data_IF_407377691709
#
_entry.id   IF_407377691709
#
_cell.length_a   1.000
_cell.length_b   1.000
_cell.length_c   1.000
_cell.angle_alpha   90.00
_cell.angle_beta   90.00
_cell.angle_gamma   90.00
#
_symmetry.space_group_name_H-M   'P 1'
#
loop_
_entity.id
_entity.type
_entity.pdbx_description
1 polymer ?
#
# COMPACT_ATOMS: atom_id res chain seq x y z
N UNK A 1 -9.00 -22.80 -4.02
CA UNK A 1 -8.29 -22.53 -5.60
C UNK A 1 -7.21 -21.78 -5.97
N UNK A 2 -6.56 -22.54 -5.83
CA UNK A 2 -5.25 -22.12 -5.83
C UNK A 2 -4.63 -22.11 -7.65
N UNK A 3 -5.01 -20.50 -7.65
CA UNK A 3 -4.71 -20.14 -9.40
C UNK A 3 -3.56 -20.12 -9.78
N UNK A 4 -2.26 -20.43 -9.10
CA UNK A 4 -0.49 -19.75 -9.62
C UNK A 4 -0.25 -21.48 -8.62
N UNK A 5 -0.98 -22.62 -8.57
CA UNK A 5 -0.41 -23.56 -8.37
C UNK A 5 0.25 -24.15 -9.17
N UNK A 6 0.37 -23.85 -10.35
CA UNK A 6 1.73 -24.47 -11.59
C UNK A 6 2.96 -23.14 -11.21
N UNK A 7 2.62 -22.42 -11.18
CA UNK A 7 3.87 -20.90 -11.00
C UNK A 7 5.04 -21.07 -9.62
N UNK A 8 6.42 -21.12 -9.91
CA UNK A 8 7.39 -21.53 -9.18
C UNK A 8 7.79 -19.71 -9.23
N UNK A 9 8.25 -19.66 -7.50
CA UNK A 9 8.25 -18.38 -7.60
C UNK A 9 9.93 -18.29 -6.12
N UNK A 10 10.94 -17.87 -7.00
CA UNK A 10 12.27 -17.67 -5.69
C UNK A 10 12.24 -16.42 -5.07
N UNK A 11 12.10 -15.84 -4.24
CA UNK A 11 12.85 -14.75 -3.73
C UNK A 11 13.66 -14.27 -2.62
N UNK A 12 14.71 -13.52 -3.03
CA UNK A 12 15.37 -12.69 -2.65
C UNK A 12 15.33 -11.29 -1.95
N UNK A 13 14.25 -11.36 -1.85
CA UNK A 13 14.03 -9.72 -1.39
C UNK A 13 13.94 -9.63 0.11
N UNK A 14 14.91 -8.66 0.61
CA UNK A 14 14.83 -8.25 2.27
C UNK A 14 13.95 -7.32 1.89
N UNK A 15 13.12 -6.45 1.45
CA UNK A 15 12.53 -5.35 1.41
C UNK A 15 10.83 -6.18 2.03
N UNK A 16 10.36 -5.38 2.50
CA UNK A 16 9.02 -5.60 2.99
C UNK A 16 7.96 -5.52 1.54
N UNK A 17 8.53 -5.21 0.37
CA UNK A 17 7.29 -4.51 -0.61
C UNK A 17 7.72 -6.01 -1.33
N UNK A 18 9.13 -6.70 -1.37
CA UNK A 18 9.49 -7.78 -2.07
C UNK A 18 8.76 -8.93 -1.65
N UNK A 19 8.96 -9.00 -0.37
CA UNK A 19 8.18 -10.62 1.02
C UNK A 19 6.93 -9.89 0.78
N UNK A 20 6.15 -9.35 0.62
CA UNK A 20 4.88 -8.86 0.54
C UNK A 20 4.22 -9.37 -0.98
N UNK A 21 5.21 -9.00 -1.92
CA UNK A 21 5.20 -9.47 -3.02
C UNK A 21 4.96 -11.27 -3.27
N UNK A 22 5.75 -11.81 -3.02
CA UNK A 22 6.10 -13.41 -2.88
C UNK A 22 5.03 -13.80 -2.04
N UNK A 23 4.64 -13.22 -0.96
CA UNK A 23 3.65 -13.66 0.19
C UNK A 23 2.08 -13.74 -0.72
N UNK A 24 2.13 -12.39 -1.24
CA UNK A 24 0.53 -12.74 -1.97
C UNK A 24 0.60 -13.63 -3.68
N UNK A 25 1.31 -13.80 -4.05
CA UNK A 25 1.65 -15.13 -4.90
C UNK A 25 1.37 -16.55 -4.14
N UNK A 26 2.32 -16.84 -3.10
CA UNK A 26 2.09 -18.09 -2.33
C UNK A 26 0.48 -17.98 -1.66
N UNK A 27 -0.04 -17.13 -1.52
CA UNK A 27 -1.43 -17.35 -0.52
C UNK A 27 -2.24 -17.60 -2.00
N UNK A 28 -1.89 -17.10 -2.57
CA UNK A 28 -2.98 -17.45 -4.34
C UNK A 28 -1.88 -18.96 -4.77
N UNK A 29 -1.63 -19.73 -4.25
CA UNK A 29 -0.79 -21.01 -4.97
C UNK A 29 0.38 -21.49 -5.30
N UNK A 30 1.08 -20.49 -5.29
CA UNK A 30 2.80 -20.76 -5.99
C UNK A 30 3.51 -21.39 -4.83
N UNK A 31 3.83 -22.15 -5.91
CA UNK A 31 5.28 -22.67 -5.14
C UNK A 31 6.54 -21.65 -4.86
N UNK A 32 6.12 -20.84 -3.74
CA UNK A 32 7.32 -20.19 -3.34
C UNK A 32 8.64 -20.42 -2.24
N UNK A 33 9.97 -20.19 -2.78
CA UNK A 33 11.28 -20.68 -1.89
C UNK A 33 11.57 -19.22 -1.62
N UNK A 34 11.71 -19.09 -0.18
CA UNK A 34 12.47 -17.60 0.15
C UNK A 34 13.69 -18.23 0.53
N UNK A 35 15.00 -17.10 -0.33
CA UNK A 35 15.90 -17.70 0.21
C UNK A 35 16.73 -16.39 0.98
N UNK A 36 17.34 -17.48 2.02
CA UNK A 36 17.46 -16.36 2.95
C UNK A 36 19.55 -16.11 3.06
N UNK A 37 19.96 -15.53 3.57
CA UNK A 37 21.94 -15.30 4.25
C UNK A 37 21.72 -15.84 4.90
N UNK A 38 22.72 -16.59 5.16
CA UNK A 38 23.63 -17.76 6.53
C UNK A 38 23.67 -17.09 7.68
N UNK A 39 23.49 -17.09 8.79
CA UNK A 39 23.46 -16.47 9.98
C UNK A 39 22.18 -15.73 10.34
N UNK A 40 21.71 -14.60 9.94
CA UNK A 40 21.13 -13.86 10.56
C UNK A 40 19.58 -13.70 9.81
N UNK A 41 19.95 -14.61 8.72
CA UNK A 41 18.47 -14.35 7.66
C UNK A 41 17.70 -13.29 7.28
N UNK A 42 16.54 -13.35 6.74
CA UNK A 42 16.02 -12.20 6.63
C UNK A 42 15.93 -11.22 7.81
N UNK A 43 15.86 -9.71 7.83
CA UNK A 43 16.14 -8.61 8.91
C UNK A 43 14.55 -8.91 9.61
N UNK A 44 13.68 -9.11 9.05
CA UNK A 44 12.38 -8.83 10.10
C UNK A 44 12.23 -10.15 10.98
N UNK A 45 12.92 -11.26 10.75
CA UNK A 45 13.52 -12.13 11.87
C UNK A 45 13.21 -11.71 12.96
N UNK A 46 14.17 -10.35 13.32
CA UNK A 46 14.61 -9.38 14.28
C UNK A 46 13.96 -8.49 14.51
N UNK A 47 12.84 -8.07 14.30
CA UNK A 47 12.03 -7.02 14.47
C UNK A 47 11.29 -6.90 14.76
N UNK A 48 10.53 -6.53 16.22
CA UNK A 48 9.11 -6.16 17.02
C UNK A 48 8.22 -6.06 16.10
N UNK A 49 7.03 -6.58 16.85
CA UNK A 49 6.77 -7.05 18.10
C UNK A 49 6.77 -8.53 17.96
N UNK A 50 7.72 -9.34 19.06
CA UNK A 50 8.04 -10.24 19.05
C UNK A 50 6.67 -11.52 19.94
N UNK A 51 6.14 -12.81 19.49
CA UNK A 51 5.97 -13.40 20.44
C UNK A 51 6.33 -13.07 22.09
N UNK A 52 4.60 -13.01 22.88
CA UNK A 52 5.24 -12.92 24.22
C UNK A 52 6.16 -11.68 24.57
N UNK A 53 6.58 -11.16 23.90
CA UNK A 53 7.43 -9.52 23.90
C UNK A 53 9.09 -10.96 24.28
N UNK A 54 9.34 -11.51 23.65
CA UNK A 54 10.55 -12.35 23.55
C UNK A 54 11.46 -11.96 22.41
N UNK A 55 12.54 -11.44 22.26
CA UNK A 55 13.17 -11.61 20.99
C UNK A 55 13.76 -12.75 20.65
N UNK A 56 13.08 -13.11 19.56
CA UNK A 56 13.68 -14.63 18.95
C UNK A 56 13.32 -14.22 17.22
N UNK A 57 14.48 -15.38 16.17
CA UNK A 57 14.23 -15.38 15.07
C UNK A 57 12.86 -15.85 14.37
N UNK A 58 12.26 -16.94 15.66
CA UNK A 58 11.04 -17.72 15.11
C UNK A 58 9.69 -16.71 15.86
N UNK A 59 10.03 -15.82 16.22
CA UNK A 59 9.20 -14.68 17.15
C UNK A 59 8.86 -13.52 16.73
N UNK A 60 9.33 -13.29 15.68
CA UNK A 60 8.89 -11.71 15.13
C UNK A 60 7.48 -11.69 14.17
N UNK A 61 6.38 -11.41 14.36
CA UNK A 61 5.28 -11.13 14.29
C UNK A 61 5.43 -10.43 13.15
N UNK A 62 6.30 -9.69 12.53
CA UNK A 62 6.60 -9.18 11.00
C UNK A 62 6.74 -10.30 9.92
N UNK A 63 8.26 -11.11 10.45
CA UNK A 63 8.42 -11.99 9.38
C UNK A 63 6.99 -13.15 9.82
N UNK A 64 6.66 -13.60 10.37
CA UNK A 64 5.72 -14.06 10.36
C UNK A 64 4.26 -13.97 9.60
N UNK A 65 4.24 -12.51 9.69
CA UNK A 65 3.10 -12.14 8.82
C UNK A 65 3.27 -12.25 7.64
N UNK A 66 4.21 -12.07 6.75
CA UNK A 66 4.69 -11.68 5.93
C UNK A 66 5.65 -12.42 4.98
N UNK A 67 5.62 -14.14 5.63
CA UNK A 67 6.02 -15.62 5.40
C UNK A 67 5.57 -16.40 5.20
N UNK A 68 4.25 -16.42 5.33
CA UNK A 68 3.66 -17.94 5.71
C UNK A 68 3.30 -18.04 4.06
N UNK A 69 3.22 -19.23 3.43
CA UNK A 69 3.10 -19.71 2.96
C UNK A 69 4.71 -20.07 1.76
N UNK A 70 5.65 -19.48 2.30
CA UNK A 70 7.03 -19.89 1.57
C UNK A 70 7.61 -20.65 2.36
N UNK A 71 8.65 -21.66 1.12
CA UNK A 71 9.31 -22.66 2.14
C UNK A 71 11.06 -21.53 1.80
N UNK A 72 11.58 -22.04 3.05
CA UNK A 72 12.94 -21.17 3.55
C UNK A 72 13.92 -22.03 3.06
N UNK A 73 15.29 -21.41 2.31
CA UNK A 73 16.28 -22.24 2.18
C UNK A 73 17.50 -20.90 2.19
N UNK A 74 18.80 -21.85 2.77
CA UNK A 74 19.84 -20.56 3.40
C UNK A 74 20.59 -20.85 2.18
N UNK A 75 21.08 -19.74 1.87
CA UNK A 75 22.25 -19.87 0.38
C UNK A 75 23.14 -18.79 1.20
N UNK A 76 24.53 -18.34 0.61
CA UNK A 76 25.51 -18.12 0.75
C UNK A 76 26.18 -17.27 -0.55
N UNK A 77 25.27 -16.31 -0.76
CA UNK A 77 25.49 -15.42 -2.44
C UNK A 77 26.75 -14.85 -2.49
N UNK A 78 27.35 -14.65 -1.58
CA UNK A 78 28.47 -13.79 -1.52
C UNK A 78 29.51 -15.61 -1.94
N UNK A 79 29.32 -16.24 -1.93
CA UNK A 79 30.13 -17.53 -2.56
C UNK A 79 29.66 -18.12 -3.79
N UNK A 80 30.85 -18.03 -4.52
CA UNK A 80 30.13 -18.98 -6.00
C UNK A 80 29.09 -19.79 -5.84
N UNK A 81 29.86 -21.02 -4.98
CA UNK A 81 28.80 -22.12 -4.58
C UNK A 81 27.65 -21.90 -4.22
N UNK A 82 27.35 -20.83 -3.91
CA UNK A 82 25.74 -19.70 -3.38
C UNK A 82 25.19 -19.95 -4.74
N UNK A 83 25.84 -18.80 -5.57
CA UNK A 83 25.07 -18.03 -6.27
C UNK A 83 24.88 -19.43 -7.60
N UNK A 84 25.51 -20.63 -7.75
CA UNK A 84 25.65 -21.86 -8.29
C UNK A 84 24.46 -22.41 -8.00
N UNK A 85 24.11 -22.95 -6.25
CA UNK A 85 22.87 -23.57 -6.21
C UNK A 85 21.73 -22.72 -6.44
N UNK A 86 21.65 -21.02 -6.04
CA UNK A 86 20.83 -20.31 -6.61
C UNK A 86 20.01 -20.51 -8.15
N UNK A 87 21.41 -20.49 -9.06
CA UNK A 87 21.06 -20.78 -10.36
C UNK A 87 20.60 -21.66 -11.15
N UNK A 88 21.11 -23.25 -10.16
CA UNK A 88 20.28 -24.86 -10.57
C UNK A 88 18.28 -24.25 -9.76
N UNK A 89 18.36 -23.95 -9.16
CA UNK A 89 16.92 -23.22 -8.72
C UNK A 89 16.38 -22.10 -9.93
N UNK A 90 16.64 -21.38 -10.11
CA UNK A 90 16.51 -20.54 -11.43
C UNK A 90 16.12 -21.02 -12.61
N UNK A 91 16.78 -22.45 -12.72
CA UNK A 91 16.64 -22.74 -14.43
C UNK A 91 14.80 -23.37 -14.37
N UNK A 92 14.31 -23.57 -13.41
CA UNK A 92 12.67 -23.95 -13.74
C UNK A 92 12.00 -23.17 -13.02
N UNK A 93 12.14 -21.93 -12.78
CA UNK A 93 11.83 -20.42 -11.65
C UNK A 93 10.91 -19.86 -12.77
N UNK A 94 9.63 -19.51 -12.54
CA UNK A 94 8.61 -18.46 -13.21
C UNK A 94 9.19 -16.69 -12.80
N UNK A 95 9.03 -16.38 -11.80
CA UNK A 95 9.38 -15.55 -11.15
C UNK A 95 10.22 -15.48 -10.06
N UNK A 96 11.42 -15.01 -10.39
CA UNK A 96 12.30 -14.34 -9.40
C UNK A 96 12.06 -13.17 -8.73
N UNK A 97 12.01 -11.99 -7.46
CA UNK A 97 11.44 -11.51 -6.95
C UNK A 97 12.57 -11.05 -5.89
N UNK A 98 13.25 -9.75 -6.12
CA UNK A 98 14.20 -9.38 -5.45
C UNK A 98 14.49 -8.07 -5.40
N UNK A 99 15.23 -7.74 -3.81
CA UNK A 99 15.26 -6.14 -3.56
C UNK A 99 16.42 -5.74 -3.19
N UNK A 100 17.63 -5.70 -4.10
CA UNK A 100 19.34 -5.41 -3.72
C UNK A 100 19.32 -4.38 -4.23
N UNK A 101 19.95 -3.27 -4.22
CA UNK A 101 20.46 -1.90 -4.87
C UNK A 101 20.89 -2.12 -5.98
N UNK A 102 20.73 -1.14 -7.07
CA UNK A 102 21.09 -0.96 -7.91
C UNK A 102 22.30 -1.76 -9.01
N UNK A 103 22.59 -2.67 -9.41
CA UNK A 103 23.70 -3.24 -9.70
C UNK A 103 24.42 -4.53 -9.36
N UNK A 104 23.79 -4.51 -7.84
CA UNK A 104 24.12 -5.94 -7.42
C UNK A 104 23.95 -7.44 -7.94
N UNK A 105 22.89 -7.17 -8.56
CA UNK A 105 22.60 -8.62 -8.86
C UNK A 105 23.60 -8.62 -10.15
N UNK A 106 23.94 -8.20 -11.12
CA UNK A 106 25.08 -7.89 -11.85
C UNK A 106 26.38 -7.69 -11.07
N UNK A 107 26.51 -7.70 -9.43
CA UNK A 107 27.82 -8.17 -9.45
C UNK A 107 28.19 -9.12 -9.06
N UNK A 108 26.97 -10.03 -8.82
CA UNK A 108 26.68 -11.68 -8.82
C UNK A 108 26.69 -12.08 -9.54
N UNK A 109 27.21 -11.94 -11.19
CA UNK A 109 26.79 -12.63 -12.42
C UNK A 109 25.30 -13.04 -12.73
N UNK A 110 24.20 -12.37 -12.09
CA UNK A 110 23.16 -12.42 -12.17
C UNK A 110 22.19 -11.36 -13.01
N UNK A 111 22.83 -10.48 -13.60
CA UNK A 111 22.22 -9.25 -14.29
C UNK A 111 20.90 -10.11 -15.25
N UNK A 112 20.54 -9.04 -15.66
CA UNK A 112 19.09 -9.38 -16.93
C UNK A 112 19.39 -10.14 -18.01
N UNK A 113 21.01 -9.35 -18.48
CA UNK A 113 21.25 -10.30 -19.75
C UNK A 113 21.07 -11.82 -19.72
N UNK A 114 22.19 -12.24 -18.43
CA UNK A 114 22.49 -13.39 -18.45
C UNK A 114 21.25 -14.21 -17.85
N UNK A 115 20.10 -14.28 -17.24
CA UNK A 115 18.97 -14.70 -16.72
C UNK A 115 18.06 -14.47 -18.06
N UNK A 116 17.96 -13.73 -18.81
CA UNK A 116 17.53 -13.90 -19.75
C UNK A 116 18.18 -15.10 -20.92
N UNK A 117 19.43 -15.28 -20.70
CA UNK A 117 19.90 -16.51 -21.63
C UNK A 117 19.65 -17.29 -21.30
N UNK A 118 19.52 -18.02 -19.81
CA UNK A 118 19.45 -19.29 -19.25
C UNK A 118 18.24 -19.24 -19.08
N UNK A 119 17.27 -18.46 -18.77
CA UNK A 119 15.78 -19.03 -18.87
C UNK A 119 15.22 -17.48 -19.74
N UNK A 120 14.80 -17.99 -20.71
CA UNK A 120 14.23 -16.68 -21.58
C UNK A 120 12.98 -16.53 -21.03
N UNK A 121 12.17 -17.66 -20.21
CA UNK A 121 11.03 -17.55 -19.39
C UNK A 121 10.56 -16.76 -18.24
N UNK A 122 12.28 -16.47 -17.73
CA UNK A 122 12.05 -15.66 -16.16
C UNK A 122 11.21 -14.16 -16.31
N UNK A 123 10.28 -14.30 -15.30
CA UNK A 123 9.65 -13.21 -14.84
C UNK A 123 10.75 -12.77 -13.57
N UNK A 124 11.65 -11.44 -13.71
CA UNK A 124 12.54 -10.63 -12.71
C UNK A 124 11.68 -9.52 -12.43
N UNK A 125 11.15 -9.56 -10.94
CA UNK A 125 10.78 -8.39 -10.63
C UNK A 125 12.07 -7.84 -9.24
N UNK A 126 12.71 -6.51 -9.49
CA UNK A 126 13.25 -5.97 -9.00
C UNK A 126 12.91 -4.60 -8.36
N UNK A 127 12.80 -4.74 -6.62
CA UNK A 127 12.06 -4.13 -5.98
C UNK A 127 12.76 -3.20 -5.20
N UNK A 128 13.08 -1.84 -5.41
CA UNK A 128 13.72 -0.75 -4.96
C UNK A 128 13.10 0.48 -4.16
N UNK A 129 13.30 1.78 -3.41
CA UNK A 129 12.69 2.64 -3.14
C UNK A 129 12.56 3.85 -4.75
N UNK A 130 13.27 3.41 -5.59
CA UNK A 130 13.71 4.59 -6.19
C UNK A 130 13.79 4.01 -7.66
N UNK A 131 13.64 3.05 -7.92
CA UNK A 131 13.69 2.30 -9.01
C UNK A 131 15.34 1.58 -9.53
N UNK A 132 15.44 1.38 -10.73
CA UNK A 132 16.99 0.68 -11.01
C UNK A 132 17.67 1.56 -11.70
N UNK A 133 16.66 2.90 -12.19
CA UNK A 133 17.34 3.50 -12.74
C UNK A 133 16.70 5.62 -12.33
N UNK A 134 17.35 6.47 -13.26
CA UNK A 134 16.91 7.58 -12.82
C UNK A 134 18.35 7.97 -11.75
N UNK A 135 18.15 9.28 -11.21
CA UNK A 135 19.16 10.24 -10.35
C UNK A 135 18.84 10.09 -9.19
N UNK A 136 17.57 8.92 -9.01
CA UNK A 136 17.47 8.70 -7.28
C UNK A 136 17.97 6.85 -7.05
N UNK A 137 18.14 6.14 -8.03
CA UNK A 137 18.29 4.76 -7.90
C UNK A 137 19.12 4.13 -6.71
N UNK A 138 20.12 5.14 -6.37
CA UNK A 138 21.28 4.49 -5.70
C UNK A 138 20.71 5.40 -4.16
N UNK A 139 19.87 6.04 -4.08
CA UNK A 139 18.93 6.43 -2.47
C UNK A 139 18.73 5.41 -1.23
N UNK A 140 18.93 5.05 -0.73
CA UNK A 140 18.63 4.55 0.74
C UNK A 140 16.92 5.44 1.03
N UNK A 141 16.49 4.38 1.12
CA UNK A 141 14.50 4.59 1.18
C UNK A 141 14.13 4.11 2.33
N UNK A 142 13.05 4.36 3.19
CA UNK A 142 12.37 3.81 3.88
C UNK A 142 10.98 4.31 3.40
N UNK A 143 10.07 3.35 4.10
CA UNK A 143 8.34 3.22 3.74
C UNK A 143 7.96 5.00 4.50
N UNK A 144 8.78 5.85 5.40
CA UNK A 144 8.63 7.14 5.58
C UNK A 144 8.74 8.14 4.48
N UNK A 145 10.02 8.07 3.76
CA UNK A 145 10.98 8.71 2.65
C UNK A 145 9.81 8.39 1.23
N UNK A 146 9.69 7.15 1.40
CA UNK A 146 8.47 7.19 0.09
C UNK A 146 7.12 8.14 0.12
N UNK A 147 6.52 7.93 1.41
CA UNK A 147 5.53 8.90 1.94
C UNK A 147 5.71 10.23 1.77
N UNK A 148 7.26 10.52 2.00
CA UNK A 148 7.39 12.24 1.91
C UNK A 148 7.79 12.45 0.29
N UNK A 149 8.72 11.69 -0.43
CA UNK A 149 8.93 11.96 -1.93
C UNK A 149 7.74 11.87 -2.64
N UNK A 150 6.48 10.65 -2.27
CA UNK A 150 5.29 10.77 -2.94
C UNK A 150 4.42 11.45 -2.91
N UNK A 151 4.52 12.71 -1.70
CA UNK A 151 3.73 14.07 -1.41
C UNK A 151 2.48 13.50 -0.52
N UNK A 152 2.50 11.94 0.06
CA UNK A 152 1.66 12.09 0.65
C UNK A 152 1.76 12.78 2.25
N UNK A 153 2.74 13.37 2.66
CA UNK A 153 3.14 13.98 3.95
C UNK A 153 2.47 15.80 3.58
N UNK A 154 2.80 15.37 2.61
CA UNK A 154 2.47 16.96 1.95
C UNK A 154 0.40 17.28 1.67
N UNK A 155 0.27 16.48 0.85
CA UNK A 155 -0.98 16.70 0.58
C UNK A 155 -2.24 15.45 1.22
N UNK A 156 -2.46 14.81 2.09
CA UNK A 156 -3.06 14.26 2.15
C UNK A 156 -3.47 13.68 3.52
N UNK A 157 -2.02 13.45 4.92
CA UNK A 157 -2.46 12.53 5.95
C UNK A 157 -2.12 13.98 6.46
N UNK A 158 -3.34 14.20 7.62
CA UNK A 158 -3.25 15.16 8.86
C UNK A 158 -3.85 16.28 8.85
N UNK A 159 -4.31 17.52 9.61
CA UNK A 159 -4.35 18.42 9.69
C UNK A 159 -3.73 19.92 8.67
N UNK A 160 -4.34 20.69 8.31
CA UNK A 160 -3.49 21.70 7.35
C UNK A 160 -2.40 22.65 8.25
N UNK A 161 -2.97 23.08 9.73
CA UNK A 161 -2.21 23.70 10.42
C UNK A 161 -1.22 22.69 11.52
N UNK A 162 -1.67 21.88 11.20
CA UNK A 162 -0.48 20.28 11.81
C UNK A 162 0.73 20.37 11.48
N UNK A 163 1.48 19.75 11.96
CA UNK A 163 2.66 19.38 11.03
C UNK A 163 2.26 18.24 10.15
N UNK A 164 3.05 17.94 9.06
CA UNK A 164 2.99 16.65 8.36
C UNK A 164 3.06 15.37 9.36
N UNK A 165 1.97 14.36 8.77
CA UNK A 165 1.76 13.04 9.66
C UNK A 165 1.91 12.13 8.88
N UNK A 166 2.37 11.34 9.05
CA UNK A 166 2.72 9.53 8.26
C UNK A 166 1.36 8.43 8.81
N UNK A 167 1.31 8.14 7.20
CA UNK A 167 0.37 7.10 7.94
C UNK A 167 0.73 5.62 8.42
N UNK A 168 0.28 4.81 8.69
CA UNK A 168 0.88 3.60 9.23
C UNK A 168 1.68 3.37 8.62
N UNK A 169 2.64 2.53 9.40
CA UNK A 169 3.95 2.25 8.86
C UNK A 169 3.41 1.12 7.42
N UNK A 170 4.45 1.14 6.71
CA UNK A 170 4.93 0.57 6.04
C UNK A 170 3.44 0.23 4.54
N UNK A 171 3.00 1.12 4.36
CA UNK A 171 1.80 1.27 3.78
C UNK A 171 2.50 1.37 1.76
N UNK A 172 3.20 2.08 2.20
CA UNK A 172 3.90 2.49 0.52
C UNK A 172 4.69 1.17 -0.06
N UNK A 173 5.73 0.13 1.00
CA UNK A 173 6.07 -0.92 0.65
C UNK A 173 4.67 -1.90 0.41
N UNK A 174 3.63 -1.76 0.73
CA UNK A 174 2.30 -3.11 0.51
C UNK A 174 1.53 -2.20 -0.30
N UNK A 175 1.70 -1.10 -0.91
CA UNK A 175 0.83 -0.55 -1.72
C UNK A 175 1.71 -1.05 -2.84
N UNK A 176 3.58 -0.52 -3.19
CA UNK A 176 4.67 -1.21 -4.07
C UNK A 176 4.16 -2.89 -4.30
N UNK A 177 4.06 -3.70 -3.20
CA UNK A 177 4.01 -5.10 -3.31
C UNK A 177 2.49 -5.51 -4.45
N UNK A 178 1.44 -4.89 -3.91
CA UNK A 178 0.34 -5.13 -4.71
C UNK A 178 0.70 -4.53 -6.72
N UNK A 179 1.09 -3.97 -6.57
CA UNK A 179 1.34 -2.98 -7.97
C UNK A 179 2.62 -4.36 -8.85
N UNK A 180 3.24 -4.66 -7.84
CA UNK A 180 4.45 -5.93 -8.30
C UNK A 180 3.70 -7.03 -8.66
N UNK A 181 2.50 -7.68 -8.03
CA UNK A 181 1.87 -8.40 -8.04
C UNK A 181 0.97 -8.67 -9.25
N UNK A 182 0.45 -7.27 -9.42
CA UNK A 182 -0.67 -7.12 -10.72
C UNK A 182 0.71 -7.12 -12.09
N UNK A 183 1.84 -6.34 -12.06
CA UNK A 183 2.62 -6.50 -12.71
C UNK A 183 3.26 -7.85 -12.93
N UNK A 184 3.46 -8.80 -12.60
CA UNK A 184 3.85 -9.92 -11.94
C UNK A 184 2.56 -11.07 -13.16
N UNK A 185 1.57 -11.09 -12.49
CA UNK A 185 0.70 -11.45 -13.14
C UNK A 185 0.56 -10.92 -14.62
N UNK A 186 0.37 -9.69 -14.80
CA UNK A 186 0.49 -9.55 -16.57
C UNK A 186 1.65 -9.81 -17.01
N UNK A 187 2.59 -9.85 -16.58
CA UNK A 187 3.91 -10.65 -17.46
C UNK A 187 3.53 -11.73 -17.53
N UNK A 188 3.24 -12.67 -16.88
CA UNK A 188 2.57 -13.81 -16.95
C UNK A 188 1.29 -14.85 -17.99
N UNK A 189 0.61 -13.49 -18.12
CA UNK A 189 -0.58 -13.54 -19.25
C UNK A 189 -0.09 -13.20 -19.94
N UNK A 190 1.24 -12.19 -20.73
CA UNK A 190 1.66 -12.04 -21.52
C UNK A 190 2.79 -13.06 -22.37
N UNK A 191 3.63 -13.35 -21.05
CA UNK A 191 3.97 -15.28 -21.18
C UNK A 191 3.39 -16.16 -22.18
N UNK A 192 2.26 -16.11 -21.95
CA UNK A 192 1.07 -17.38 -22.44
C UNK A 192 1.17 -17.39 -24.03
N UNK A 193 1.60 -16.29 -24.51
CA UNK A 193 1.26 -15.60 -25.90
C UNK A 193 3.19 -15.82 -26.52
N UNK A 194 3.50 -14.92 -25.73
CA UNK A 194 4.83 -14.63 -26.25
C UNK A 194 6.00 -15.71 -26.39
N UNK A 195 5.93 -16.94 -24.95
CA UNK A 195 7.01 -17.74 -24.44
C UNK A 195 8.48 -16.85 -23.67
N UNK A 196 8.15 -15.30 -23.53
CA UNK A 196 9.53 -14.54 -23.10
C UNK A 196 8.73 -13.83 -21.59
N UNK A 197 9.99 -14.30 -20.66
CA UNK A 197 9.68 -12.80 -19.94
C UNK A 197 9.54 -11.54 -19.70
N UNK A 198 10.09 -11.26 -18.52
CA UNK A 198 10.27 -9.77 -18.53
C UNK A 198 11.16 -9.33 -17.00
N UNK A 199 11.57 -8.23 -17.58
CA UNK A 199 12.23 -7.21 -15.98
C UNK A 199 11.11 -7.06 -16.36
N UNK A 200 10.50 -6.29 -14.28
CA UNK A 200 9.91 -5.52 -13.86
C UNK A 200 10.57 -4.66 -12.82
N UNK A 201 10.94 -3.10 -13.11
CA UNK A 201 11.51 -2.68 -12.28
C UNK A 201 10.43 -1.82 -11.66
N UNK A 202 10.37 -1.90 -10.34
CA UNK A 202 9.22 -1.60 -9.42
C UNK A 202 9.95 -0.68 -8.35
N UNK A 203 9.67 0.83 -8.15
CA UNK A 203 10.00 1.84 -7.31
C UNK A 203 8.69 1.89 -6.31
N UNK A 204 8.89 1.69 -5.29
CA UNK A 204 8.20 2.09 -3.81
C UNK A 204 7.79 3.82 -4.10
N UNK A 205 8.69 4.49 -4.12
CA UNK A 205 8.16 5.75 -4.54
C UNK A 205 7.12 6.27 -5.88
N UNK A 206 7.30 5.56 -7.10
CA UNK A 206 6.45 5.40 -7.83
C UNK A 206 4.83 5.01 -7.28
N UNK A 207 5.12 3.91 -6.83
CA UNK A 207 4.27 3.53 -6.26
C UNK A 207 3.28 4.06 -5.07
N UNK A 208 3.85 5.02 -4.51
CA UNK A 208 3.43 6.02 -3.33
C UNK A 208 2.99 7.04 -4.31
N UNK A 209 3.47 7.88 -5.40
CA UNK A 209 3.26 8.90 -5.88
C UNK A 209 1.79 8.32 -6.77
N UNK A 210 2.00 7.09 -7.32
CA UNK A 210 0.33 6.90 -8.15
C UNK A 210 -0.89 6.83 -7.18
N UNK A 211 -0.35 6.48 -5.81
CA UNK A 211 -1.90 5.85 -4.82
C UNK A 211 -2.75 6.91 -4.19
N UNK A 212 -2.50 8.25 -4.57
CA UNK A 212 -3.31 9.59 -4.81
C UNK A 212 -3.64 10.61 -5.58
N UNK A 213 -3.90 9.39 -6.56
CA UNK A 213 -3.66 10.09 -8.04
C UNK A 213 -5.40 11.00 -8.10
N UNK A 214 -6.22 10.80 -7.64
CA UNK A 214 -7.31 12.01 -7.51
C UNK A 214 -6.97 13.04 -6.76
N UNK A 215 -5.83 13.28 -6.13
CA UNK A 215 -5.02 14.52 -5.14
C UNK A 215 -4.27 15.40 -6.76
N UNK A 216 -3.77 14.23 -7.14
CA UNK A 216 -2.45 15.14 -8.12
C UNK A 216 -2.98 15.51 -9.44
N UNK A 217 -3.75 15.07 -10.05
CA UNK A 217 -4.49 15.47 -11.25
C UNK A 217 -5.12 17.01 -11.20
N UNK A 218 -5.62 17.49 -10.33
CA UNK A 218 -6.12 19.17 -10.21
C UNK A 218 -4.83 19.73 -10.09
N UNK A 219 -3.83 19.44 -9.47
CA UNK A 219 -2.73 20.43 -9.76
C UNK A 219 -2.36 20.58 -11.51
N UNK A 220 -2.25 19.37 -11.69
CA UNK A 220 -1.86 19.43 -13.61
C UNK A 220 -2.80 20.27 -14.29
N UNK A 221 -4.27 20.60 -14.09
CA UNK A 221 -4.64 21.58 -14.79
C UNK A 221 -5.46 23.07 -14.02
N UNK A 222 -5.22 22.92 -12.90
CA UNK A 222 -5.37 24.17 -12.54
C UNK A 222 -4.17 24.84 -11.90
N UNK A 223 -2.73 24.53 -11.82
CA UNK A 223 -1.67 24.96 -10.70
C UNK A 223 -2.21 24.66 -9.57
N UNK A 224 -3.09 24.34 -8.99
CA UNK A 224 -3.42 24.37 -7.22
C UNK A 224 -2.84 23.05 -6.67
N UNK A 225 -2.24 23.51 -6.02
CA UNK A 225 -1.21 21.99 -5.42
C UNK A 225 -2.07 22.01 -4.24
N UNK A 226 -3.01 20.33 -4.18
CA UNK A 226 -3.54 19.86 -2.78
C UNK A 226 -3.05 20.20 -1.37
N UNK A 227 -3.49 20.50 -0.74
CA UNK A 227 -3.10 20.67 0.68
C UNK A 227 -4.02 19.66 1.46
N UNK A 228 -3.21 19.28 2.52
CA UNK A 228 -4.22 18.16 3.67
C UNK A 228 -5.67 19.00 4.05
N UNK A 229 -6.80 18.39 4.31
CA UNK A 229 -7.50 19.49 4.54
C UNK A 229 -8.18 18.77 6.32
N UNK A 230 -7.13 17.90 6.49
CA UNK A 230 -7.98 17.28 7.96
C UNK A 230 -9.08 16.51 7.49
N UNK A 231 -9.74 16.52 9.16
CA UNK A 231 -11.03 15.93 8.97
C UNK A 231 -12.06 16.94 8.88
N UNK A 232 -11.64 17.92 8.97
CA UNK A 232 -12.87 19.21 9.27
C UNK A 232 -13.09 20.68 8.10
N UNK A 233 -12.13 20.31 7.01
CA UNK A 233 -12.16 21.02 6.03
C UNK A 233 -12.56 20.80 4.70
N UNK A 234 -13.19 19.52 4.34
CA UNK A 234 -13.58 19.31 2.99
C UNK A 234 -15.37 18.77 3.18
N UNK A 235 -16.25 19.16 2.91
CA UNK A 235 -17.39 18.81 3.24
C UNK A 235 -17.71 17.02 2.42
N UNK A 236 -17.13 16.89 1.24
CA UNK A 236 -16.74 15.76 0.64
C UNK A 236 -16.11 14.53 1.44
N UNK A 237 -15.02 14.89 1.68
CA UNK A 237 -14.68 13.69 2.65
C UNK A 237 -15.10 13.21 4.09
N UNK A 238 -16.19 13.92 4.52
CA UNK A 238 -16.58 13.46 5.36
C UNK A 238 -16.76 14.64 6.77
N UNK A 239 -17.67 15.20 7.74
CA UNK A 239 -17.71 15.62 8.78
C UNK A 239 -17.32 15.21 9.69
N UNK A 240 -16.39 15.43 10.60
CA UNK A 240 -16.65 14.38 11.95
C UNK A 240 -17.09 15.37 13.14
N UNK A 241 -17.31 14.13 13.50
CA UNK A 241 -18.30 14.57 14.42
C UNK A 241 -18.29 13.61 16.17
N UNK A 242 -18.67 14.59 17.45
CA UNK A 242 -18.33 14.00 18.21
C UNK A 242 -19.76 13.52 18.76
N UNK A 243 -19.52 12.12 19.44
CA UNK A 243 -20.80 11.57 20.04
C UNK A 243 -20.75 11.16 21.23
N UNK A 244 -21.21 10.25 22.32
CA UNK A 244 -21.29 10.09 23.51
C UNK A 244 -20.03 9.40 23.73
N UNK A 245 -19.52 8.33 22.88
CA UNK A 245 -18.25 7.40 23.30
C UNK A 245 -17.54 7.42 22.23
N UNK A 246 -17.27 8.29 21.78
CA UNK A 246 -15.99 8.23 20.39
C UNK A 246 -16.62 9.51 19.47
N UNK A 247 -16.52 9.02 18.16
CA UNK A 247 -16.38 10.11 17.22
C UNK A 247 -16.95 9.62 15.77
N UNK A 248 -17.69 10.16 15.12
CA UNK A 248 -18.36 9.25 13.86
C UNK A 248 -18.05 10.47 12.57
N UNK A 249 -18.06 10.19 11.49
CA UNK A 249 -18.30 10.65 10.09
C UNK A 249 -18.78 10.63 9.09
N UNK A 250 -19.62 11.77 9.31
CA UNK A 250 -20.99 12.28 8.25
C UNK A 250 -20.64 12.57 6.87
N UNK A 251 -21.01 12.19 5.58
CA UNK A 251 -21.38 12.01 4.13
C UNK A 251 -22.26 12.91 4.07
N UNK A 252 -22.25 14.25 4.00
CA UNK A 252 -23.37 15.76 2.80
C UNK A 252 -23.04 15.66 1.74
N UNK A 253 -22.20 14.85 0.89
CA UNK A 253 -21.83 15.24 -0.35
C UNK A 253 -21.05 14.10 -1.24
N UNK A 254 -21.98 13.55 -2.20
CA UNK A 254 -20.80 12.25 -2.70
C UNK A 254 -21.88 11.67 -3.33
N UNK A 255 -21.20 10.56 -4.14
CA UNK A 255 -21.67 9.52 -4.64
C UNK A 255 -22.00 8.37 -3.67
N UNK A 256 -23.60 8.30 -3.23
CA UNK A 256 -23.59 7.97 -1.98
C UNK A 256 -24.53 8.85 -0.68
N UNK A 257 -24.11 10.03 -1.38
CA UNK A 257 -24.61 10.73 0.07
C UNK A 257 -25.73 11.38 0.13
N UNK A 258 -26.86 10.88 0.69
CA UNK A 258 -28.53 11.21 0.34
C UNK A 258 -28.78 12.97 0.34
N UNK A 259 -29.75 13.17 -0.18
CA UNK A 259 -30.01 14.28 -0.09
C UNK A 259 -30.02 14.90 1.53
N UNK A 260 -30.20 16.34 1.58
CA UNK A 260 -30.41 17.13 3.43
C UNK A 260 -31.61 16.98 3.76
N UNK A 261 -32.69 16.68 2.91
CA UNK A 261 -33.78 16.31 3.36
C UNK A 261 -33.48 14.69 4.08
N UNK A 262 -33.18 13.89 3.93
CA UNK A 262 -32.56 12.62 4.65
C UNK A 262 -31.94 12.53 6.11
N UNK A 263 -31.00 13.92 6.13
CA UNK A 263 -30.13 14.47 7.07
C UNK A 263 -31.09 14.53 8.21
N UNK A 264 -32.01 15.76 7.67
CA UNK A 264 -33.06 16.72 7.99
C UNK A 264 -33.98 15.71 8.78
N UNK A 265 -34.41 14.49 8.19
CA UNK A 265 -35.04 13.99 8.98
C UNK A 265 -34.74 12.75 9.69
N UNK A 266 -33.66 12.59 10.06
CA UNK A 266 -32.92 11.19 10.78
C UNK A 266 -32.23 12.25 11.91
N UNK A 267 -31.96 13.45 11.62
CA UNK A 267 -31.61 14.20 13.46
C UNK A 267 -32.81 14.99 13.64
N UNK A 268 -33.68 14.58 13.18
CA UNK A 268 -35.57 15.49 13.36
C UNK A 268 -34.60 17.22 13.55
N UNK A 269 -33.65 17.55 12.68
CA UNK A 269 -33.15 18.68 12.26
C UNK A 269 -33.69 19.77 11.04
N UNK A 270 -34.73 19.94 11.13
CA UNK A 270 -35.20 20.89 9.66
C UNK A 270 -34.63 22.00 8.76
N UNK A 271 -34.01 23.23 9.68
CA UNK A 271 -33.04 24.27 9.44
C UNK A 271 -31.52 23.08 8.57
N UNK A 272 -31.16 21.83 8.50
CA UNK A 272 -30.38 21.07 7.38
C UNK A 272 -31.12 21.46 5.85
N UNK A 273 -32.47 21.52 5.72
CA UNK A 273 -33.15 21.99 4.33
C UNK A 273 -32.55 23.37 3.73
N UNK A 274 -32.38 24.20 4.72
CA UNK A 274 -32.27 25.62 4.11
C UNK A 274 -31.62 25.52 2.66
N UNK A 275 -32.19 27.14 2.33
CA UNK A 275 -31.54 27.03 0.79
C UNK A 275 -29.87 26.88 0.56
N UNK A 276 -29.23 27.83 2.11
CA UNK A 276 -27.62 28.02 2.12
C UNK A 276 -27.28 26.40 2.14
N UNK A 277 -27.93 25.72 2.50
CA UNK A 277 -27.16 24.23 2.63
C UNK A 277 -27.74 23.50 1.34
N UNK A 278 -28.38 23.79 0.41
CA UNK A 278 -28.70 23.07 -0.76
C UNK A 278 -27.63 22.24 -1.65
N UNK A 279 -26.17 23.56 -2.01
CA UNK A 279 -25.20 22.93 -3.01
C UNK A 279 -23.78 22.85 -1.86
N UNK A 280 -22.87 22.04 -2.95
CA UNK A 280 -21.92 21.65 -2.05
C UNK A 280 -20.92 23.08 -1.29
N UNK A 281 -20.63 23.75 -2.83
CA UNK A 281 -20.66 25.38 -2.04
C UNK A 281 -20.87 25.93 -1.06
N UNK A 282 -22.51 26.41 -1.39
CA UNK A 282 -23.04 26.70 -0.39
C UNK A 282 -22.89 26.04 1.04
N UNK A 283 -22.63 24.67 1.52
CA UNK A 283 -22.51 24.21 2.35
C UNK A 283 -21.14 24.25 3.22
N UNK A 284 -20.12 24.53 2.54
CA UNK A 284 -18.86 24.91 2.39
C UNK A 284 -18.41 26.44 2.90
N UNK A 285 -19.40 27.48 2.17
CA UNK A 285 -19.62 29.05 2.59
C UNK A 285 -20.14 28.56 3.88
N UNK A 286 -21.01 27.74 4.36
CA UNK A 286 -21.79 28.39 5.73
C UNK A 286 -21.74 26.82 6.65
N UNK A 287 -20.00 26.93 6.84
CA UNK A 287 -19.40 25.49 7.30
C UNK A 287 -19.66 25.24 8.41
N UNK A 288 -19.25 26.33 9.55
CA UNK A 288 -19.39 26.52 11.00
C UNK A 288 -20.84 26.32 11.44
N UNK A 289 -21.81 26.99 11.20
CA UNK A 289 -23.50 26.53 11.43
C UNK A 289 -24.01 25.13 10.55
N UNK A 290 -23.56 24.93 9.74
CA UNK A 290 -24.10 23.24 8.84
C UNK A 290 -22.78 22.86 10.17
N UNK A 291 -22.20 22.58 10.88
CA UNK A 291 -21.52 21.90 11.73
C UNK A 291 -21.98 21.42 12.76
N UNK A 292 -22.14 23.30 12.88
CA UNK A 292 -23.21 23.12 14.81
C UNK A 292 -24.44 22.50 15.13
N UNK A 293 -25.85 22.38 13.98
CA UNK A 293 -26.58 21.86 13.48
C UNK A 293 -26.56 20.19 13.17
N UNK A 294 -25.25 19.90 13.08
CA UNK A 294 -25.36 17.91 13.38
C UNK A 294 -24.45 17.90 13.99
N UNK A 295 -23.89 18.41 15.23
CA UNK A 295 -22.80 17.80 15.69
C UNK A 295 -23.63 17.77 17.42
N UNK A 296 -24.23 18.82 17.46
CA UNK A 296 -25.49 18.76 18.60
C UNK A 296 -26.26 17.76 18.98
N UNK A 297 -26.96 17.05 17.90
CA UNK A 297 -27.97 15.43 17.75
C UNK A 297 -26.82 14.89 18.43
N UNK A 298 -26.01 14.45 17.68
CA UNK A 298 -24.88 13.52 17.52
C UNK A 298 -24.62 13.24 18.83
N UNK A 299 -23.53 14.83 19.88
CA UNK A 299 -22.63 14.62 20.93
C UNK A 299 -23.69 13.34 21.31
N UNK A 300 -25.10 13.27 21.82
CA UNK A 300 -25.32 12.05 23.00
C UNK A 300 -25.88 10.68 22.98
N UNK A 301 -25.32 10.88 21.48
CA UNK A 301 -25.51 9.35 20.48
C UNK A 301 -24.27 8.31 20.92
N UNK A 302 -24.35 6.85 20.99
CA UNK A 302 -23.63 6.22 21.13
C UNK A 302 -23.15 6.16 19.51
N UNK A 303 -21.54 5.76 19.19
CA UNK A 303 -21.41 6.22 17.89
C UNK A 303 -21.25 4.74 17.16
N UNK A 304 -22.05 3.47 17.69
CA UNK A 304 -21.86 2.37 16.84
C UNK A 304 -23.64 1.88 16.59
N UNK A 305 -24.67 2.80 17.12
CA UNK A 305 -25.84 2.49 17.23
C UNK A 305 -26.05 3.70 16.24
N UNK A 306 -25.46 5.14 16.45
CA UNK A 306 -25.83 5.73 15.07
C UNK A 306 -25.57 5.29 13.87
N UNK A 307 -24.67 5.08 14.25
CA UNK A 307 -24.03 4.12 12.29
C UNK A 307 -24.57 3.19 11.89
N UNK A 308 -25.08 2.26 12.78
CA UNK A 308 -26.33 1.34 12.51
C UNK A 308 -27.98 1.81 11.74
N UNK A 309 -27.99 2.83 12.58
CA UNK A 309 -29.52 3.74 12.59
C UNK A 309 -29.26 4.55 11.43
N UNK A 310 -28.73 5.03 10.55
CA UNK A 310 -28.07 6.05 10.03
C UNK A 310 -28.11 5.02 8.61
N UNK A 311 -27.20 4.47 8.75
CA UNK A 311 -26.55 3.04 7.40
C UNK A 311 -28.13 2.12 6.83
N UNK A 312 -28.81 1.81 8.12
CA UNK A 312 -30.55 0.91 7.80
C UNK A 312 -31.08 2.09 7.33
N UNK A 313 -30.97 3.28 7.23
CA UNK A 313 -31.72 4.25 6.18
C UNK A 313 -30.84 5.02 5.00
N UNK A 314 -29.91 4.54 4.70
CA UNK A 314 -28.99 4.98 3.63
C UNK A 314 -28.21 5.67 3.56
N UNK A 315 -27.58 6.49 4.93
CA UNK A 315 -27.37 7.54 5.27
C UNK A 315 -25.91 6.76 5.73
N UNK A 316 -24.74 7.49 5.13
CA UNK A 316 -23.20 7.63 4.87
C UNK A 316 -22.50 8.17 6.36
#
# INVERSE_FOLDING_TARGET
MDILSDIKVVELAHSLSGAFCAKLLADQGASTIKVEPPAWGDPARREPPFIEGVPHPEGSTLFLAFNTNKRGVTLDLEKPTGVDMLLRLLVDTDVLIESYPPGHMESLGLGIPFLNQTNPGLIVLSSTYFGQTGPYSNYQGGDLVAQAVGGFLHAVTGSADQPPMGTAPEQMEITAARNGVIAIMAALFQRQTSGKGSHIDLSTMEAAISTPSGLIHPFTFTGRSPIRGGSDGNVMDGMHLPTADGEVTLTTAGTGGRAMEAWAEFLEEPKLTDAKFATRESRMDNWEELHTLVATPLSQRNNLDLMRDAMAKGLV
#
